data_IF_626001907913
#
_entry.id   IF_626001907913
#
_cell.length_a   1.000
_cell.length_b   1.000
_cell.length_c   1.000
_cell.angle_alpha   90.00
_cell.angle_beta   90.00
_cell.angle_gamma   90.00
#
_symmetry.space_group_name_H-M   'P 1'
#
loop_
_entity.id
_entity.type
_entity.pdbx_description
1 polymer ?
#
# COMPACT_ATOMS: atom_id res chain seq x y z
N UNK A 1 -17.29 -69.63 27.75
CA UNK A 1 -17.37 -67.87 28.26
C UNK A 1 -16.43 -66.70 27.76
N UNK A 2 -15.25 -67.42 27.92
CA UNK A 2 -14.24 -66.45 28.13
C UNK A 2 -13.77 -65.59 26.89
N UNK A 3 -13.96 -66.62 25.74
CA UNK A 3 -13.91 -66.39 24.30
C UNK A 3 -14.75 -65.73 23.48
N UNK A 4 -15.60 -65.62 23.87
CA UNK A 4 -16.63 -64.75 23.17
C UNK A 4 -16.74 -63.52 23.32
N UNK A 5 -16.16 -63.13 24.38
CA UNK A 5 -16.36 -62.12 25.18
C UNK A 5 -14.91 -60.87 24.75
N UNK A 6 -14.08 -61.83 24.13
CA UNK A 6 -13.01 -61.47 23.50
C UNK A 6 -13.33 -60.88 21.88
N UNK A 7 -14.22 -61.87 21.04
CA UNK A 7 -14.06 -61.49 20.22
C UNK A 7 -15.35 -60.03 19.91
N UNK A 8 -16.50 -60.23 20.84
CA UNK A 8 -17.26 -58.88 20.52
C UNK A 8 -16.34 -57.76 21.09
N UNK A 9 -15.71 -57.72 21.87
CA UNK A 9 -14.68 -55.55 22.28
C UNK A 9 -13.82 -56.15 21.04
N UNK A 10 -13.14 -56.99 20.56
CA UNK A 10 -12.77 -56.88 19.53
C UNK A 10 -13.31 -56.18 18.39
N UNK A 11 -14.47 -56.78 17.90
CA UNK A 11 -15.24 -56.38 16.86
C UNK A 11 -16.18 -54.94 17.33
N UNK A 12 -16.17 -54.11 18.27
CA UNK A 12 -16.41 -52.87 18.62
C UNK A 12 -15.44 -52.13 18.97
N UNK A 13 -13.90 -52.25 19.29
CA UNK A 13 -13.10 -51.46 18.74
C UNK A 13 -12.89 -51.64 16.76
N UNK A 14 -13.22 -51.96 16.15
CA UNK A 14 -13.43 -52.05 14.69
C UNK A 14 -14.54 -51.12 13.55
N UNK A 15 -15.45 -51.40 14.52
CA UNK A 15 -16.38 -50.51 14.26
C UNK A 15 -16.15 -48.65 14.59
N UNK A 16 -15.72 -48.52 15.72
CA UNK A 16 -15.39 -47.36 16.47
C UNK A 16 -14.20 -46.36 15.43
N UNK A 17 -14.40 -46.86 14.60
CA UNK A 17 -12.89 -46.44 13.45
C UNK A 17 -13.88 -45.14 12.03
N UNK A 18 -14.82 -45.68 12.30
CA UNK A 18 -15.84 -44.99 11.01
C UNK A 18 -17.12 -44.03 11.49
N UNK A 19 -16.27 -42.76 11.84
CA UNK A 19 -17.34 -41.48 11.72
C UNK A 19 -15.96 -40.52 12.39
N UNK A 20 -14.92 -40.06 12.20
CA UNK A 20 -14.83 -38.74 12.36
C UNK A 20 -15.38 -38.23 11.43
N UNK A 21 -16.24 -37.36 11.85
CA UNK A 21 -16.45 -36.11 10.62
C UNK A 21 -15.92 -35.47 10.33
N UNK A 22 -15.40 -35.39 9.07
CA UNK A 22 -14.28 -34.75 8.34
C UNK A 22 -14.86 -33.07 8.71
N UNK A 23 -13.99 -33.08 10.13
CA UNK A 23 -14.18 -31.24 10.12
C UNK A 23 -13.50 -30.74 8.80
N UNK A 24 -14.65 -29.91 8.36
CA UNK A 24 -14.15 -29.26 7.25
C UNK A 24 -12.96 -28.00 7.69
N UNK A 25 -11.72 -28.50 7.11
CA UNK A 25 -10.77 -27.50 7.75
C UNK A 25 -10.85 -26.36 8.02
N UNK A 26 -11.47 -25.29 8.16
CA UNK A 26 -11.99 -24.08 9.21
C UNK A 26 -10.73 -23.33 8.37
N UNK A 27 -10.66 -22.95 6.92
CA UNK A 27 -9.78 -22.13 6.32
C UNK A 27 -9.24 -20.79 7.01
N UNK A 28 -8.05 -20.48 7.41
CA UNK A 28 -7.88 -19.93 8.24
C UNK A 28 -7.97 -18.13 7.40
N UNK A 29 -8.12 -17.69 7.70
CA UNK A 29 -7.78 -16.02 7.37
C UNK A 29 -6.50 -15.93 6.48
N UNK A 30 -6.48 -15.26 5.19
CA UNK A 30 -5.00 -15.13 4.68
C UNK A 30 -4.67 -13.97 5.41
N UNK A 31 -3.16 -14.09 5.83
CA UNK A 31 -2.83 -12.90 6.61
C UNK A 31 -2.06 -12.07 5.82
N UNK A 32 -2.75 -10.34 5.89
CA UNK A 32 -2.05 -9.15 4.67
C UNK A 32 -1.29 -8.25 5.73
N UNK A 33 0.37 -8.73 5.16
CA UNK A 33 1.21 -7.45 5.96
C UNK A 33 1.21 -6.10 5.65
N UNK A 34 0.65 -5.00 6.13
CA UNK A 34 0.46 -3.55 5.97
C UNK A 34 1.18 -2.92 6.57
N UNK A 35 2.07 -1.65 6.48
CA UNK A 35 3.07 -0.54 6.97
C UNK A 35 2.35 0.03 7.49
N UNK A 36 2.40 0.36 9.08
CA UNK A 36 2.16 1.48 9.87
C UNK A 36 2.42 3.07 8.78
N UNK A 37 3.10 3.21 7.88
CA UNK A 37 3.59 4.30 7.44
C UNK A 37 2.38 4.57 6.22
N UNK A 38 1.94 3.61 5.61
CA UNK A 38 0.60 3.81 4.64
C UNK A 38 -0.50 4.92 5.41
N UNK A 39 -0.71 5.01 6.95
CA UNK A 39 -1.38 5.86 7.76
C UNK A 39 -2.49 5.63 7.26
N UNK A 40 -3.00 3.79 7.26
CA UNK A 40 -4.37 3.33 7.26
C UNK A 40 -4.92 3.33 8.90
N UNK A 41 -6.64 3.65 8.76
CA UNK A 41 -7.31 3.18 9.72
C UNK A 41 -7.28 1.76 10.00
N UNK A 42 -6.88 1.42 11.07
CA UNK A 42 -6.05 0.15 11.67
C UNK A 42 -8.19 -0.53 11.87
N UNK A 43 -8.91 -0.07 12.48
CA UNK A 43 -10.47 -0.27 13.04
C UNK A 43 -10.90 -0.58 11.64
N UNK A 44 -10.81 0.10 10.52
CA UNK A 44 -11.57 0.22 9.15
C UNK A 44 -10.65 -0.76 7.98
N UNK A 45 -9.56 -1.00 8.10
CA UNK A 45 -8.71 -2.06 7.16
C UNK A 45 -9.42 -3.04 6.84
N UNK A 46 -10.15 -3.93 7.36
CA UNK A 46 -11.11 -5.23 7.17
C UNK A 46 -11.93 -4.45 5.92
N UNK A 47 -12.53 -3.25 6.21
CA UNK A 47 -13.76 -2.77 5.56
C UNK A 47 -13.19 -2.26 4.00
N UNK A 48 -11.52 -1.56 4.08
CA UNK A 48 -11.35 -1.08 2.97
C UNK A 48 -10.73 -2.35 1.84
N UNK A 49 -10.32 -3.21 2.89
CA UNK A 49 -10.26 -4.64 2.06
C UNK A 49 -11.00 -5.45 1.63
N UNK A 50 -12.11 -5.52 1.87
CA UNK A 50 -13.02 -6.16 1.39
C UNK A 50 -13.75 -5.27 0.08
N UNK A 51 -13.95 -3.80 0.61
CA UNK A 51 -14.15 -2.80 -0.70
C UNK A 51 -13.15 -2.89 -1.78
N UNK A 52 -11.71 -3.06 -1.60
CA UNK A 52 -10.82 -3.71 -2.64
C UNK A 52 -11.23 -4.75 -3.44
N UNK A 53 -10.88 -5.78 -2.72
CA UNK A 53 -11.09 -6.97 -2.39
C UNK A 53 -12.40 -7.25 -3.75
N UNK A 54 -13.75 -6.45 -3.86
CA UNK A 54 -14.69 -6.27 -4.69
C UNK A 54 -14.65 -5.78 -6.10
N UNK A 55 -13.76 -4.81 -6.11
CA UNK A 55 -13.27 -3.29 -7.05
C UNK A 55 -12.07 -4.64 -8.11
N UNK A 56 -11.52 -5.23 -7.42
CA UNK A 56 -10.61 -5.92 -7.70
C UNK A 56 -11.18 -6.92 -8.85
N UNK A 57 -12.17 -7.42 -8.29
CA UNK A 57 -12.72 -9.00 -9.32
C UNK A 57 -13.67 -8.24 -10.55
N UNK A 58 -14.13 -7.09 -10.23
CA UNK A 58 -15.07 -6.12 -10.73
C UNK A 58 -14.04 -5.88 -12.46
N UNK A 59 -12.94 -5.91 -12.12
CA UNK A 59 -12.06 -4.64 -12.90
C UNK A 59 -10.96 -5.71 -13.21
N UNK A 60 -10.92 -7.29 -13.03
CA UNK A 60 -10.20 -8.39 -13.78
C UNK A 60 -10.42 -8.86 -14.55
N UNK A 61 -8.99 -8.42 -15.70
CA UNK A 61 -9.23 -9.06 -17.40
C UNK A 61 -9.54 -10.44 -16.65
N UNK A 62 -10.39 -11.07 -18.13
CA UNK A 62 -10.22 -12.63 -18.44
C UNK A 62 -9.33 -13.48 -18.33
N UNK A 63 -8.88 -14.19 -17.17
CA UNK A 63 -7.42 -15.00 -17.70
C UNK A 63 -6.55 -15.16 -18.71
N UNK A 64 -7.38 -15.30 -19.91
CA UNK A 64 -6.80 -15.56 -21.62
C UNK A 64 -6.05 -14.25 -21.53
N UNK A 65 -6.63 -13.30 -20.79
CA UNK A 65 -6.52 -11.77 -21.85
C UNK A 65 -4.91 -11.11 -20.34
N UNK A 66 -4.85 -12.30 -19.53
CA UNK A 66 -4.12 -11.47 -18.45
C UNK A 66 -2.45 -11.84 -18.86
N UNK A 67 -1.62 -10.52 -18.63
CA UNK A 67 0.13 -11.32 -19.00
C UNK A 67 0.30 -11.19 -17.51
N UNK A 68 1.23 -12.13 -17.19
CA UNK A 68 2.05 -12.78 -16.25
C UNK A 68 2.69 -11.99 -15.27
N UNK A 69 2.05 -11.36 -13.75
CA UNK A 69 2.99 -10.51 -13.01
C UNK A 69 4.32 -10.33 -13.60
N UNK A 70 5.28 -9.16 -13.50
CA UNK A 70 6.66 -8.71 -13.65
C UNK A 70 7.30 -9.54 -12.44
N UNK A 71 8.30 -10.25 -13.33
CA UNK A 71 9.12 -11.40 -11.54
C UNK A 71 7.92 -12.92 -11.98
N UNK A 72 6.86 -13.01 -12.15
CA UNK A 72 6.27 -13.85 -11.64
C UNK A 72 7.08 -15.70 -12.46
N UNK A 73 7.01 -16.63 -11.32
CA UNK A 73 7.67 -17.89 -12.04
C UNK A 73 7.28 -18.50 -13.26
N UNK A 74 7.87 -18.91 -14.14
CA UNK A 74 7.53 -19.87 -15.65
C UNK A 74 6.60 -20.74 -14.88
N UNK A 75 5.08 -21.05 -15.72
CA UNK A 75 3.91 -21.88 -14.97
C UNK A 75 3.09 -21.43 -13.75
N UNK A 76 3.57 -20.23 -12.87
CA UNK A 76 2.56 -19.89 -11.86
C UNK A 76 1.43 -19.78 -12.86
N UNK A 77 0.62 -20.30 -12.37
CA UNK A 77 -0.96 -20.39 -12.73
C UNK A 77 -1.10 -18.85 -13.01
N UNK A 78 -1.23 -18.57 -14.22
CA UNK A 78 -2.63 -17.18 -14.83
C UNK A 78 -3.34 -16.83 -14.25
N UNK A 79 -2.73 -16.02 -13.41
CA UNK A 79 -3.94 -15.37 -12.19
C UNK A 79 -4.87 -15.30 -12.19
N UNK A 80 -5.75 -16.63 -11.20
CA UNK A 80 -6.79 -16.44 -11.67
C UNK A 80 -7.01 -15.67 -10.10
N UNK A 81 -8.03 -14.80 -10.00
CA UNK A 81 -8.21 -14.31 -9.07
C UNK A 81 -8.79 -15.21 -7.46
N UNK A 82 -7.71 -14.96 -6.55
CA UNK A 82 -8.47 -15.83 -5.64
C UNK A 82 -9.60 -15.70 -4.77
N UNK A 83 -10.57 -16.18 -6.04
CA UNK A 83 -12.03 -15.84 -5.34
C UNK A 83 -12.93 -15.42 -6.57
N UNK A 84 -12.90 -15.75 -7.90
CA UNK A 84 -13.89 -16.07 -8.59
C UNK A 84 -14.79 -16.77 -8.36
N UNK A 85 -16.36 -16.18 -8.39
CA UNK A 85 -17.83 -17.10 -7.65
C UNK A 85 -17.48 -18.67 -8.46
N UNK A 86 -17.53 -19.34 -7.62
CA UNK A 86 -17.90 -21.13 -8.37
C UNK A 86 -16.50 -21.96 -8.25
N UNK A 87 -15.36 -21.27 -8.21
CA UNK A 87 -13.81 -22.29 -7.27
C UNK A 87 -13.14 -22.33 -6.51
N UNK A 88 -13.69 -22.26 -5.14
CA UNK A 88 -13.01 -22.67 -4.08
C UNK A 88 -11.37 -21.62 -4.19
N UNK A 89 -11.55 -20.43 -4.35
CA UNK A 89 -10.65 -19.60 -4.17
C UNK A 89 -10.30 -18.84 -2.52
N UNK A 90 -9.43 -18.63 -1.68
CA UNK A 90 -10.03 -17.82 -0.30
C UNK A 90 -10.86 -16.80 -0.77
N UNK A 91 -12.14 -17.02 0.37
CA UNK A 91 -12.75 -15.83 0.10
C UNK A 91 -12.32 -14.55 0.59
N UNK A 92 -11.97 -13.30 -0.15
CA UNK A 92 -11.24 -12.19 0.41
C UNK A 92 -12.13 -11.23 1.35
N UNK A 93 -13.26 -11.97 2.11
CA UNK A 93 -13.60 -11.42 3.46
C UNK A 93 -13.13 -11.99 4.86
N UNK A 94 -11.72 -13.12 4.16
CA UNK A 94 -11.29 -13.79 5.29
C UNK A 94 -9.91 -13.33 5.44
N UNK A 95 -9.86 -12.17 5.10
CA UNK A 95 -8.12 -11.46 5.21
C UNK A 95 -8.12 -10.48 6.76
N UNK A 96 -6.92 -10.81 7.26
CA UNK A 96 -6.76 -10.67 7.83
C UNK A 96 -5.40 -9.59 8.22
N UNK A 97 -5.18 -7.85 8.31
CA UNK A 97 -4.90 -7.57 8.45
C UNK A 97 -3.37 -7.66 9.19
N UNK A 98 -2.28 -7.83 9.39
CA UNK A 98 -0.95 -7.73 10.37
C UNK A 98 -0.37 -6.34 10.18
N UNK A 99 -0.27 -5.44 11.09
CA UNK A 99 0.66 -4.06 10.71
C UNK A 99 1.53 -4.51 11.55
N UNK A 100 2.80 -3.28 10.48
CA UNK A 100 4.15 -3.21 10.51
C UNK A 100 4.65 -2.26 10.92
N UNK A 101 5.84 -1.95 11.95
CA UNK A 101 6.51 -0.69 11.82
C UNK A 101 7.59 -0.39 10.47
N UNK A 102 8.30 -1.39 10.23
CA UNK A 102 9.25 -1.32 9.57
C UNK A 102 8.84 -2.64 8.54
N UNK A 103 9.23 -2.43 7.36
CA UNK A 103 9.65 -2.90 6.29
C UNK A 103 9.96 -4.48 6.73
N UNK A 104 11.54 -4.29 6.66
CA UNK A 104 12.43 -5.93 7.41
C UNK A 104 11.56 -6.49 8.11
N UNK A 105 10.84 -5.97 9.42
CA UNK A 105 9.96 -6.91 10.26
C UNK A 105 8.69 -8.11 9.18
N UNK A 106 7.94 -7.01 8.15
CA UNK A 106 7.03 -6.84 7.16
C UNK A 106 7.87 -8.02 6.38
N UNK A 107 9.21 -8.20 5.58
CA UNK A 107 9.30 -9.14 4.88
C UNK A 107 9.89 -10.50 5.45
N UNK A 108 10.59 -10.12 7.02
CA UNK A 108 10.91 -11.36 7.93
C UNK A 108 9.71 -12.09 7.89
N UNK A 109 8.55 -11.44 7.86
CA UNK A 109 7.23 -11.91 8.70
C UNK A 109 6.41 -12.81 7.08
N UNK A 110 6.63 -12.58 5.93
CA UNK A 110 6.84 -13.33 4.73
C UNK A 110 7.68 -13.76 4.31
N UNK A 111 8.83 -14.10 4.87
CA UNK A 111 9.80 -15.29 4.37
C UNK A 111 9.41 -15.90 5.24
N UNK A 112 9.35 -16.14 6.45
CA UNK A 112 8.78 -16.86 7.78
C UNK A 112 7.53 -17.47 7.71
N UNK A 113 6.49 -17.37 6.57
CA UNK A 113 4.88 -17.68 6.22
C UNK A 113 4.15 -17.22 7.51
N UNK A 114 4.30 -15.84 8.19
CA UNK A 114 3.41 -15.52 9.17
C UNK A 114 2.49 -14.53 8.58
N UNK A 115 2.79 -14.59 7.62
CA UNK A 115 2.09 -13.56 6.54
C UNK A 115 1.90 -14.36 5.18
N UNK A 116 0.97 -13.97 4.48
CA UNK A 116 0.79 -14.55 3.03
C UNK A 116 1.12 -13.72 1.89
N UNK A 117 1.20 -12.40 1.84
CA UNK A 117 1.62 -11.43 1.48
C UNK A 117 1.84 -9.86 2.11
N UNK A 118 1.94 -8.84 1.68
CA UNK A 118 1.99 -7.49 1.55
C UNK A 118 1.32 -6.85 1.06
N UNK A 119 1.24 -5.49 1.26
CA UNK A 119 1.08 -4.49 0.67
C UNK A 119 1.41 -3.07 0.84
N UNK A 120 2.16 -2.69 -0.29
CA UNK A 120 3.64 -1.73 0.01
C UNK A 120 2.81 -1.14 -1.75
N UNK A 121 3.51 0.20 -1.51
CA UNK A 121 3.79 1.20 -2.90
C UNK A 121 3.87 0.39 -4.01
N UNK A 122 3.83 -0.15 -5.48
CA UNK A 122 4.63 0.10 -6.52
C UNK A 122 5.74 0.31 -6.74
N UNK A 123 6.45 1.24 -6.42
CA UNK A 123 7.89 1.99 -6.44
C UNK A 123 8.56 1.20 -5.74
N UNK A 124 8.26 0.68 -4.37
CA UNK A 124 9.14 -0.14 -2.97
C UNK A 124 8.86 -1.49 -3.84
N UNK A 125 7.85 -1.82 -4.17
CA UNK A 125 7.04 -3.12 -4.76
C UNK A 125 8.57 -3.75 -5.66
N UNK A 126 8.92 -2.72 -7.11
CA UNK A 126 9.39 -3.02 -8.19
C UNK A 126 11.03 -2.98 -7.61
N UNK A 127 11.07 -2.33 -6.26
CA UNK A 127 12.75 -2.14 -6.08
C UNK A 127 12.91 -3.31 -5.20
N UNK A 128 11.81 -4.23 -4.26
CA UNK A 128 12.03 -5.25 -3.49
C UNK A 128 12.87 -6.34 -4.65
N UNK A 129 10.96 -6.35 -5.56
CA UNK A 129 11.28 -7.68 -6.45
C UNK A 129 12.68 -7.47 -7.10
N UNK A 130 13.55 -5.80 -7.87
CA UNK A 130 14.40 -6.08 -8.45
C UNK A 130 15.99 -6.92 -7.63
N UNK A 131 15.77 -6.71 -6.48
CA UNK A 131 16.28 -6.63 -5.59
C UNK A 131 16.61 -8.53 -5.16
N UNK A 132 15.16 -8.81 -4.82
CA UNK A 132 15.32 -10.38 -4.29
C UNK A 132 14.09 -11.14 -5.18
N UNK A 133 15.00 -12.00 -6.25
CA UNK A 133 14.53 -13.17 -6.94
C UNK A 133 13.44 -14.07 -6.21
N UNK A 134 13.24 -14.01 -5.15
CA UNK A 134 12.03 -15.01 -4.43
C UNK A 134 10.95 -14.14 -4.56
N UNK A 135 10.93 -12.55 -4.36
CA UNK A 135 9.49 -12.03 -4.81
C UNK A 135 8.88 -12.05 -6.52
N UNK A 136 7.45 -11.38 -6.20
CA UNK A 136 7.04 -11.13 -7.43
C UNK A 136 5.98 -10.29 -6.69
N UNK A 137 5.28 -9.15 -7.49
CA UNK A 137 3.89 -8.22 -7.36
C UNK A 137 3.15 -8.85 -8.12
N UNK A 138 1.44 -7.95 -7.91
CA UNK A 138 0.89 -8.25 -9.19
C UNK A 138 0.52 -6.37 -9.10
N UNK A 139 0.55 -5.75 -10.56
CA UNK A 139 1.02 -4.80 -11.09
C UNK A 139 -0.72 -4.56 -11.54
N UNK A 140 -1.15 -3.29 -12.26
CA UNK A 140 -1.92 -2.69 -12.89
C UNK A 140 -2.36 -3.48 -14.50
N UNK A 141 -1.32 -4.03 -14.45
CA UNK A 141 -1.75 -4.75 -16.05
C UNK A 141 -2.72 -5.70 -15.96
N UNK A 142 -3.18 -6.49 -14.91
CA UNK A 142 -4.26 -7.47 -14.62
C UNK A 142 -5.51 -6.82 -14.69
N UNK A 143 -6.03 -5.83 -14.81
CA UNK A 143 -7.29 -4.85 -14.71
C UNK A 143 -7.52 -3.90 -16.09
N UNK A 144 -8.61 -4.52 -16.27
CA UNK A 144 -9.38 -3.62 -17.57
C UNK A 144 -9.30 -2.39 -17.03
N UNK A 145 -8.67 -1.55 -17.78
CA UNK A 145 -9.00 0.21 -17.29
C UNK A 145 -9.79 0.40 -17.88
N UNK A 146 -10.53 -0.11 -18.94
CA UNK A 146 -11.50 0.64 -19.56
C UNK A 146 -13.15 0.42 -18.55
N UNK A 147 -12.54 0.06 -16.95
CA UNK A 147 -13.92 -0.62 -16.80
C UNK A 147 -13.99 0.19 -15.53
N UNK A 148 -15.38 0.86 -15.20
CA UNK A 148 -15.88 1.85 -14.39
C UNK A 148 -14.77 1.73 -12.67
N UNK A 149 -14.61 0.17 -12.30
CA UNK A 149 -14.14 -0.43 -11.11
C UNK A 149 -12.44 -0.40 -11.18
N UNK A 150 -12.01 -0.56 -12.08
CA UNK A 150 -10.82 0.20 -12.25
C UNK A 150 -10.15 1.31 -12.36
N UNK A 151 -10.91 2.52 -13.14
CA UNK A 151 -11.03 3.68 -12.87
C UNK A 151 -11.08 4.38 -11.31
N UNK A 152 -12.10 3.39 -10.71
CA UNK A 152 -12.21 4.00 -9.13
C UNK A 152 -11.30 3.19 -8.71
N UNK A 153 -10.65 1.59 -8.32
CA UNK A 153 -9.74 1.46 -7.88
C UNK A 153 -8.28 1.74 -7.92
N UNK A 154 -7.62 2.20 -9.24
CA UNK A 154 -6.68 2.62 -9.34
C UNK A 154 -6.59 4.16 -9.01
N UNK A 155 -7.70 5.45 -9.29
CA UNK A 155 -7.06 6.34 -9.01
C UNK A 155 -7.71 6.92 -7.46
N UNK A 156 -8.61 5.70 -7.00
CA UNK A 156 -9.16 6.11 -5.50
C UNK A 156 -8.45 5.45 -4.51
N UNK A 157 -9.09 3.88 -4.75
CA UNK A 157 -8.52 3.19 -3.32
C UNK A 157 -7.38 2.92 -2.98
N UNK A 158 -6.76 2.69 -4.40
CA UNK A 158 -4.78 2.35 -4.17
C UNK A 158 -3.62 3.70 -4.39
N UNK A 159 -4.56 4.10 -5.61
CA UNK A 159 -3.85 5.95 -5.29
C UNK A 159 -4.04 6.90 -4.02
N UNK A 160 -1.89 6.55 -3.54
CA UNK A 160 -1.91 7.92 -2.48
C UNK A 160 -0.79 8.88 -2.98
N UNK A 161 -1.12 10.14 -2.28
CA UNK A 161 -0.14 11.08 -2.29
C UNK A 161 1.01 11.05 -1.64
N UNK A 162 2.49 11.29 -2.09
CA UNK A 162 3.05 12.17 -1.26
C UNK A 162 3.37 13.16 -1.37
N UNK A 163 3.29 13.73 0.38
CA UNK A 163 3.26 15.15 0.94
C UNK A 163 4.51 15.46 2.06
N UNK A 164 4.51 16.30 2.52
CA UNK A 164 5.67 16.61 3.57
C UNK A 164 4.10 17.10 4.27
N UNK A 165 4.05 16.73 5.53
CA UNK A 165 3.26 17.20 6.89
C UNK A 165 3.65 18.03 7.73
N UNK A 166 3.21 19.15 8.18
CA UNK A 166 3.73 20.53 9.49
C UNK A 166 2.38 20.54 10.07
N UNK A 167 2.43 21.61 11.49
CA UNK A 167 1.67 21.90 12.27
C UNK A 167 1.39 22.89 11.29
N UNK A 168 -0.20 23.78 11.78
CA UNK A 168 -0.87 24.45 11.14
C UNK A 168 -0.35 25.94 11.44
N UNK A 169 0.58 26.10 12.28
CA UNK A 169 1.29 27.56 12.59
C UNK A 169 2.69 27.56 11.63
N UNK A 170 2.99 26.08 10.98
CA UNK A 170 3.98 26.71 10.11
C UNK A 170 3.54 26.82 8.51
N UNK A 171 2.10 27.05 8.45
CA UNK A 171 1.61 27.73 7.08
C UNK A 171 2.58 28.38 6.02
N UNK A 172 3.34 29.40 6.28
CA UNK A 172 4.27 30.44 5.63
C UNK A 172 5.72 29.09 5.19
N UNK A 173 6.02 27.98 5.94
CA UNK A 173 6.71 26.72 5.46
C UNK A 173 6.08 26.53 4.28
N UNK A 174 5.13 25.72 4.77
CA UNK A 174 4.34 25.09 3.36
C UNK A 174 4.48 25.67 2.69
N UNK A 175 4.00 27.11 2.31
CA UNK A 175 4.11 27.77 0.58
C UNK A 175 5.23 27.56 0.31
N UNK A 176 6.50 27.86 1.34
CA UNK A 176 7.76 27.84 0.92
C UNK A 176 7.86 26.71 0.15
N UNK A 177 7.58 24.75 0.25
CA UNK A 177 7.44 23.79 0.20
C UNK A 177 6.91 23.92 -1.35
N UNK A 178 5.59 24.53 -1.22
CA UNK A 178 4.85 24.63 -1.94
C UNK A 178 5.19 25.03 -3.96
N UNK A 179 5.51 26.23 -2.82
CA UNK A 179 6.47 26.99 -4.03
C UNK A 179 7.57 26.27 -4.92
N UNK A 180 8.65 25.83 -3.73
CA UNK A 180 9.78 25.16 -4.26
C UNK A 180 9.23 23.39 -5.00
N UNK A 181 8.12 22.94 -4.59
CA UNK A 181 7.86 21.50 -5.22
C UNK A 181 7.35 22.25 -6.57
N UNK A 182 6.17 23.07 -6.98
CA UNK A 182 5.84 23.33 -8.42
C UNK A 182 7.19 23.85 -9.59
N UNK A 183 8.13 24.63 -8.63
CA UNK A 183 8.38 24.93 -9.56
C UNK A 183 9.90 23.53 -9.85
N UNK A 184 10.11 22.95 -9.18
CA UNK A 184 10.92 21.64 -9.15
C UNK A 184 10.51 20.72 -10.60
N UNK A 185 8.60 20.97 -10.19
CA UNK A 185 7.91 19.83 -11.23
C UNK A 185 8.06 20.85 -12.89
N UNK A 186 8.04 22.04 -12.99
CA UNK A 186 7.91 22.92 -14.18
C UNK A 186 8.93 22.84 -14.91
N UNK A 187 10.54 23.28 -14.13
CA UNK A 187 11.72 23.07 -14.99
C UNK A 187 12.37 21.36 -15.30
N UNK A 188 11.87 20.46 -14.93
CA UNK A 188 11.56 19.40 -15.40
C UNK A 188 12.87 18.07 -14.16
N UNK A 189 12.82 19.33 -12.78
CA UNK A 189 13.70 18.66 -11.98
C UNK A 189 13.17 17.35 -11.39
N UNK A 190 11.78 17.65 -11.83
CA UNK A 190 10.93 15.92 -10.53
C UNK A 190 11.33 14.81 -11.67
N UNK A 191 11.74 14.64 -12.78
CA UNK A 191 11.76 13.88 -13.45
C UNK A 191 13.39 13.51 -13.85
N UNK A 192 14.50 14.11 -13.31
CA UNK A 192 15.76 13.90 -13.16
C UNK A 192 15.76 13.67 -11.64
N UNK A 193 14.99 13.59 -10.42
CA UNK A 193 15.22 13.20 -9.41
C UNK A 193 14.26 12.08 -9.35
N UNK A 194 13.43 11.59 -10.27
CA UNK A 194 13.03 9.90 -10.23
C UNK A 194 13.77 9.13 -10.70
N UNK A 195 14.62 9.63 -12.03
CA UNK A 195 14.94 8.76 -13.06
C UNK A 195 16.65 8.70 -12.12
N UNK A 196 17.03 9.37 -10.92
CA UNK A 196 18.27 8.79 -10.22
C UNK A 196 18.49 8.15 -9.66
N UNK A 197 17.01 8.46 -8.82
CA UNK A 197 16.86 8.33 -7.04
C UNK A 197 16.28 6.78 -7.10
N UNK A 198 14.90 6.85 -7.81
CA UNK A 198 13.90 5.71 -8.52
C UNK A 198 14.24 4.49 -8.98
N UNK A 199 14.29 5.17 -10.64
CA UNK A 199 14.11 3.51 -11.64
C UNK A 199 15.81 3.43 -11.83
N UNK A 200 16.92 4.22 -11.60
CA UNK A 200 18.48 4.04 -11.26
C UNK A 200 18.06 3.02 -10.03
N UNK A 201 17.21 2.99 -8.87
CA UNK A 201 17.76 2.07 -7.66
C UNK A 201 17.13 0.90 -8.26
N UNK A 202 15.97 0.42 -8.71
CA UNK A 202 15.28 -0.31 -9.37
C UNK A 202 15.90 -1.46 -10.00
N UNK A 203 16.46 -0.31 -10.95
CA UNK A 203 17.37 -0.97 -12.19
C UNK A 203 19.07 -1.58 -11.41
N UNK A 204 19.07 -1.61 -10.05
CA UNK A 204 20.45 -2.02 -8.97
C UNK A 204 21.38 -1.06 -10.08
N UNK A 205 21.66 0.55 -10.39
CA UNK A 205 22.37 1.33 -11.01
C UNK A 205 23.09 1.96 -9.46
N UNK A 206 24.25 2.02 -9.44
CA UNK A 206 24.96 2.84 -8.35
C UNK A 206 24.27 4.73 -8.40
N UNK A 207 23.80 4.70 -6.55
CA UNK A 207 23.36 5.78 -6.52
C UNK A 207 24.34 6.61 -6.14
N UNK A 208 24.47 8.36 -6.71
CA UNK A 208 25.28 9.13 -5.82
C UNK A 208 24.99 9.38 -4.78
N UNK A 209 25.67 9.56 -3.79
CA UNK A 209 25.29 10.30 -1.76
C UNK A 209 24.67 11.25 -2.48
N UNK A 210 23.56 11.15 -1.54
CA UNK A 210 23.00 12.50 -1.44
C UNK A 210 23.56 13.93 -0.33
N UNK A 211 23.72 15.19 -0.71
CA UNK A 211 24.09 16.22 0.08
C UNK A 211 23.04 17.09 0.24
N UNK A 212 22.89 17.40 1.37
CA UNK A 212 21.85 18.62 1.47
C UNK A 212 23.03 19.70 1.83
N UNK A 213 23.52 20.41 1.55
CA UNK A 213 24.32 21.61 1.23
C UNK A 213 24.18 22.82 2.56
N UNK A 214 25.18 22.97 3.46
CA UNK A 214 24.65 24.25 4.32
C UNK A 214 24.98 25.54 3.92
N UNK A 215 23.89 26.24 4.11
CA UNK A 215 23.58 27.36 3.69
C UNK A 215 24.19 28.21 5.32
N UNK A 216 25.36 29.29 4.70
CA UNK A 216 25.48 29.80 5.99
C UNK A 216 24.91 30.80 6.53
N UNK A 217 24.03 31.02 7.97
CA UNK A 217 23.91 32.36 8.51
C UNK A 217 22.13 31.49 8.12
N UNK A 218 21.76 30.46 7.24
CA UNK A 218 20.41 30.22 6.95
C UNK A 218 20.20 29.63 8.44
N UNK A 219 18.64 29.83 8.14
CA UNK A 219 17.59 29.15 9.08
C UNK A 219 17.58 27.59 8.85
N UNK A 220 17.12 26.70 9.70
CA UNK A 220 17.48 25.32 9.63
C UNK A 220 16.13 24.40 9.44
N UNK A 221 15.52 23.79 8.95
CA UNK A 221 14.20 23.04 9.69
C UNK A 221 14.38 22.17 9.59
N UNK A 222 13.89 21.34 10.58
CA UNK A 222 13.82 19.92 11.02
C UNK A 222 13.15 19.14 10.39
N UNK A 223 13.46 17.52 9.56
CA UNK A 223 12.23 17.09 8.84
C UNK A 223 12.70 15.70 9.66
N UNK A 224 11.41 15.44 9.75
CA UNK A 224 11.21 13.74 10.12
C UNK A 224 12.00 12.81 8.87
N UNK A 225 12.39 11.67 8.96
CA UNK A 225 12.57 10.78 7.94
C UNK A 225 12.77 9.63 8.58
N UNK A 226 11.41 8.28 8.20
CA UNK A 226 11.83 6.76 8.59
C UNK A 226 12.70 6.26 8.11
N UNK A 227 13.19 5.86 6.77
CA UNK A 227 13.57 5.23 6.37
C UNK A 227 13.60 3.77 6.07
N UNK A 228 12.42 3.36 6.05
CA UNK A 228 11.46 2.01 5.75
C UNK A 228 10.55 1.97 4.02
N UNK A 229 11.05 3.00 3.30
CA UNK A 229 10.08 2.66 2.27
C UNK A 229 11.24 2.84 1.12
N UNK A 230 12.58 2.19 0.59
CA UNK A 230 13.63 2.30 -0.30
C UNK A 230 12.31 2.27 -1.47
N UNK A 231 12.68 2.86 -2.48
CA UNK A 231 14.03 3.61 -2.77
C UNK A 231 13.11 5.34 -2.65
N UNK A 232 11.97 5.08 -1.95
CA UNK A 232 11.85 6.84 -2.01
C UNK A 232 12.63 7.40 -0.11
N UNK A 233 12.57 6.39 0.75
CA UNK A 233 12.93 7.23 1.92
C UNK A 233 14.17 6.05 2.40
N UNK A 234 14.94 5.84 2.86
CA UNK A 234 15.52 4.46 3.20
C UNK A 234 17.03 5.07 3.62
N UNK A 235 17.58 4.36 4.76
CA UNK A 235 18.94 4.61 5.57
C UNK A 235 19.88 3.65 4.43
N UNK A 236 20.74 4.39 3.85
CA UNK A 236 22.07 3.77 3.22
C UNK A 236 22.92 3.10 4.27
N UNK A 237 23.96 2.21 3.40
CA UNK A 237 24.64 1.15 4.43
C UNK A 237 25.67 2.51 5.51
N UNK A 238 26.29 3.27 5.00
CA UNK A 238 26.76 4.15 5.99
C UNK A 238 26.16 5.32 6.58
N UNK A 239 24.71 4.42 7.06
CA UNK A 239 23.87 4.93 8.15
C UNK A 239 23.60 6.55 8.32
N UNK A 240 23.43 7.29 6.73
CA UNK A 240 23.22 8.21 6.01
C UNK A 240 21.24 8.19 5.95
N UNK A 241 20.49 9.36 5.79
CA UNK A 241 19.27 9.45 5.15
C UNK A 241 19.49 9.60 3.34
N UNK A 242 18.75 8.49 2.72
CA UNK A 242 19.06 8.39 1.44
C UNK A 242 17.74 8.00 0.61
N UNK A 243 18.09 8.24 -0.65
CA UNK A 243 16.32 7.90 -1.37
C UNK A 243 15.51 9.41 -1.95
N UNK A 244 14.59 9.21 -2.88
CA UNK A 244 13.84 9.98 -3.70
C UNK A 244 13.42 11.21 -2.55
N UNK A 245 12.62 11.11 -1.71
CA UNK A 245 12.46 12.08 -0.53
C UNK A 245 13.66 12.82 -0.09
N UNK A 246 14.95 12.30 0.77
CA UNK A 246 16.37 12.93 0.45
C UNK A 246 16.73 13.87 -0.27
N UNK A 247 16.33 13.53 -1.38
CA UNK A 247 17.17 14.05 -2.94
C UNK A 247 15.89 15.57 -3.22
N UNK A 248 14.83 14.94 -3.27
CA UNK A 248 13.61 16.16 -3.11
C UNK A 248 14.21 17.36 -2.27
N UNK A 249 14.15 16.93 -0.92
CA UNK A 249 14.65 17.80 0.22
C UNK A 249 15.56 18.58 0.17
N UNK A 250 17.12 18.20 -0.18
CA UNK A 250 18.48 18.68 -0.63
C UNK A 250 17.80 19.52 -1.72
N UNK A 251 17.24 19.35 -2.68
CA UNK A 251 16.44 20.43 -3.68
C UNK A 251 15.64 21.54 -3.20
N UNK A 252 14.80 21.39 -2.33
CA UNK A 252 13.81 22.28 -1.71
C UNK A 252 14.70 23.26 -0.60
N UNK A 253 15.84 22.48 -0.04
CA UNK A 253 16.36 23.21 1.02
C UNK A 253 16.87 24.50 -0.39
N UNK A 254 18.11 24.06 -0.99
CA UNK A 254 18.49 24.95 -2.01
C UNK A 254 17.41 26.37 -2.79
N UNK A 255 16.25 26.03 -3.15
CA UNK A 255 15.79 27.12 -3.79
C UNK A 255 14.43 27.79 -2.31
N UNK A 256 14.03 26.82 -1.39
CA UNK A 256 13.65 27.91 -0.10
C UNK A 256 15.07 28.78 0.44
N UNK A 257 16.16 28.72 0.55
CA UNK A 257 17.17 29.42 1.26
C UNK A 257 17.71 28.85 2.42
N UNK A 258 17.20 28.02 2.56
CA UNK A 258 17.04 27.69 4.81
C UNK A 258 18.08 25.66 4.59
N UNK A 259 18.47 25.62 5.44
CA UNK A 259 18.82 24.40 5.80
C UNK A 259 17.84 23.50 6.26
N UNK A 260 18.12 22.07 5.78
CA UNK A 260 17.01 21.13 6.38
C UNK A 260 18.15 19.78 7.00
N UNK A 261 17.61 19.58 8.10
CA UNK A 261 18.02 18.72 9.25
C UNK A 261 17.54 17.40 9.15
N UNK A 262 17.62 16.27 8.29
CA UNK A 262 16.96 15.05 8.54
C UNK A 262 17.01 14.30 10.61
N UNK A 263 16.08 13.83 10.52
CA UNK A 263 15.77 13.48 11.93
C UNK A 263 15.34 12.10 11.57
N UNK A 264 15.92 11.19 11.72
CA UNK A 264 15.50 9.30 11.78
C UNK A 264 14.81 9.62 12.45
N UNK A 265 13.40 8.76 12.40
CA UNK A 265 12.21 8.40 13.50
C UNK A 265 11.73 7.06 13.13
N UNK A 266 11.41 6.15 13.87
CA UNK A 266 10.19 5.47 13.39
C UNK A 266 9.08 6.11 13.41
N UNK A 267 8.13 5.27 12.00
CA UNK A 267 7.18 5.91 11.26
C UNK A 267 5.93 5.76 12.50
N UNK A 268 5.51 5.47 13.46
CA UNK A 268 4.49 6.21 14.46
C UNK A 268 5.15 7.12 15.23
N UNK A 269 6.18 7.54 15.74
CA UNK A 269 6.69 8.63 16.15
C UNK A 269 6.34 9.97 15.32
N UNK A 270 6.20 10.25 14.02
CA UNK A 270 6.03 11.12 12.98
C UNK A 270 4.90 12.37 13.49
N UNK A 271 4.20 11.81 14.13
CA UNK A 271 3.02 12.83 14.66
C UNK A 271 3.03 13.31 15.95
N UNK A 272 3.95 12.58 16.75
CA UNK A 272 3.91 12.96 18.32
C UNK A 272 5.31 14.04 18.35
N UNK A 273 6.32 13.71 17.16
CA UNK A 273 7.41 14.39 17.23
C UNK A 273 6.54 16.12 15.94
N UNK A 274 5.85 16.13 15.45
CA UNK A 274 5.58 17.37 15.09
C UNK A 274 4.68 17.73 16.12
N UNK A 275 3.83 17.44 17.26
CA UNK A 275 3.09 17.84 17.94
C UNK A 275 3.95 18.34 18.76
N UNK A 276 5.28 18.15 19.05
CA UNK A 276 5.76 18.37 20.48
C UNK A 276 7.18 19.23 19.55
N UNK A 277 6.93 19.84 18.42
CA UNK A 277 8.18 20.86 17.96
C UNK A 277 9.29 19.64 17.21
N UNK A 278 9.65 19.01 17.83
CA UNK A 278 10.83 18.03 17.83
C UNK A 278 11.44 18.01 16.56
N UNK A 279 10.50 18.21 15.48
CA UNK A 279 10.47 17.98 13.55
C UNK A 279 9.39 19.47 13.37
N UNK A 280 10.02 20.27 12.64
CA UNK A 280 9.26 20.87 11.88
C UNK A 280 7.93 20.15 10.61
N UNK A 281 8.92 19.23 9.97
CA UNK A 281 8.00 18.80 9.24
C UNK A 281 8.24 17.20 9.08
N UNK A 282 7.52 16.42 8.59
CA UNK A 282 7.23 14.88 8.49
C UNK A 282 7.00 14.32 7.29
N UNK A 283 7.28 13.42 6.27
CA UNK A 283 6.82 12.70 5.09
C UNK A 283 5.58 12.05 5.63
N UNK A 284 4.38 11.98 4.53
CA UNK A 284 3.19 12.06 4.45
C UNK A 284 2.34 11.41 3.59
N UNK A 285 1.71 10.17 3.70
CA UNK A 285 0.91 10.42 2.28
C UNK A 285 -0.65 10.69 2.64
N UNK A 286 -0.96 11.21 1.86
CA UNK A 286 -2.33 11.78 1.61
C UNK A 286 -3.50 10.40 0.58
N UNK A 287 -4.66 10.43 1.33
CA UNK A 287 -5.81 10.51 0.20
C UNK A 287 -6.10 10.94 -1.24
N UNK A 288 -5.89 10.19 -2.17
CA UNK A 288 -6.13 11.25 -4.11
C UNK A 288 -6.93 11.90 -3.47
N UNK A 289 -7.40 13.24 -4.32
CA UNK A 289 -8.21 14.09 -4.62
C UNK A 289 -9.38 13.17 -5.25
N UNK A 290 -9.63 12.03 -6.24
CA UNK A 290 -10.56 11.18 -6.53
C UNK A 290 -10.65 10.66 -6.02
N UNK A 291 -10.46 10.22 -4.71
CA UNK A 291 -11.11 9.52 -3.81
C UNK A 291 -11.61 10.29 -2.84
N UNK A 292 -11.21 11.12 -2.35
CA UNK A 292 -11.74 12.42 -1.90
C UNK A 292 -12.99 12.61 -2.18
N UNK A 293 -13.06 13.52 -3.29
CA UNK A 293 -14.60 13.39 -4.06
C UNK A 293 -15.25 12.53 -3.82
N UNK A 294 -14.45 11.39 -4.36
CA UNK A 294 -16.31 9.78 -4.49
C UNK A 294 -16.57 10.01 -2.92
N UNK A 295 -15.94 9.53 -1.97
CA UNK A 295 -16.38 9.50 -0.49
C UNK A 295 -16.85 10.70 -0.04
N UNK A 296 -16.53 11.56 -1.04
CA UNK A 296 -17.60 12.72 -0.06
C UNK A 296 -18.81 13.04 -0.94
N UNK A 297 -19.29 12.22 -1.97
CA UNK A 297 -19.94 12.65 -2.66
C UNK A 297 -21.64 12.38 -1.83
N UNK A 298 -22.60 13.01 -2.00
CA UNK A 298 -23.96 13.09 -1.55
C UNK A 298 -24.73 11.94 -1.80
N UNK A 299 -25.73 11.43 -1.55
CA UNK A 299 -26.56 10.68 -2.22
C UNK A 299 -27.07 10.98 -3.18
N UNK A 300 -27.63 11.82 -3.41
CA UNK A 300 -27.94 12.65 -4.92
C UNK A 300 -26.59 12.30 -6.11
N UNK A 301 -25.42 12.71 -6.05
CA UNK A 301 -24.67 12.75 -6.48
C UNK A 301 -24.24 10.71 -7.16
N UNK A 302 -24.43 10.59 -5.58
CA UNK A 302 -23.78 8.67 -5.95
C UNK A 302 -24.89 8.27 -6.91
N UNK A 303 -26.12 9.05 -6.64
CA UNK A 303 -27.31 8.15 -7.44
C UNK A 303 -27.11 8.69 -8.86
N UNK A 304 -26.76 9.71 -9.18
CA UNK A 304 -26.22 10.10 -10.94
C UNK A 304 -25.41 9.91 -11.52
N UNK A 305 -24.10 9.47 -10.25
CA UNK A 305 -23.08 8.64 -10.92
C UNK A 305 -23.85 7.29 -11.45
N UNK A 306 -24.91 6.37 -10.22
CA UNK A 306 -24.65 5.03 -10.74
C UNK A 306 -25.67 5.02 -11.77
N UNK A 307 -26.22 6.10 -12.08
CA UNK A 307 -27.45 6.42 -13.36
C UNK A 307 -26.55 6.60 -14.19
N UNK A 308 -25.56 7.09 -14.71
CA UNK A 308 -24.92 7.83 -15.83
C UNK A 308 -24.08 5.93 -16.26
N UNK A 309 -23.44 5.37 -15.25
CA UNK A 309 -22.96 3.88 -15.43
C UNK A 309 -24.01 2.50 -15.96
N UNK A 310 -25.00 2.73 -15.09
CA UNK A 310 -26.34 2.34 -15.75
C UNK A 310 -26.43 2.04 -17.30
N UNK A 311 -26.43 3.66 -17.53
CA UNK A 311 -26.70 3.68 -18.86
C UNK A 311 -25.51 3.30 -19.67
N UNK A 312 -24.25 2.53 -19.14
CA UNK A 312 -23.08 2.53 -19.79
C UNK A 312 -22.63 1.17 -19.89
N UNK A 313 -23.31 0.34 -19.19
CA UNK A 313 -23.12 -1.38 -19.16
C UNK A 313 -23.79 -2.29 -18.04
N UNK A 314 -23.74 -3.11 -17.08
CA UNK A 314 -24.20 -3.85 -16.55
C UNK A 314 -24.72 -3.91 -15.19
N UNK A 315 -25.53 -3.51 -14.50
CA UNK A 315 -26.47 -3.06 -13.44
C UNK A 315 -26.09 -3.72 -12.76
N UNK A 316 -26.13 -4.97 -12.64
CA UNK A 316 -25.20 -6.23 -11.50
C UNK A 316 -23.97 -5.66 -11.42
N UNK A 317 -23.10 -5.14 -11.77
CA UNK A 317 -21.58 -4.80 -11.57
C UNK A 317 -21.46 -3.49 -11.13
N UNK A 318 -22.60 -2.50 -11.68
CA UNK A 318 -22.84 -1.08 -10.91
C UNK A 318 -23.35 -1.64 -9.05
N UNK A 319 -24.49 -1.84 -9.02
CA UNK A 319 -24.81 -2.47 -8.01
C UNK A 319 -23.65 -2.93 -7.11
N UNK A 320 -22.79 -3.52 -7.12
CA UNK A 320 -21.49 -4.15 -6.62
C UNK A 320 -20.69 -3.72 -6.15
N UNK A 321 -20.34 -2.43 -7.06
CA UNK A 321 -19.60 -0.96 -7.13
C UNK A 321 -19.71 -0.28 -6.10
N UNK A 322 -21.21 0.41 -5.86
CA UNK A 322 -21.62 0.98 -5.14
C UNK A 322 -21.68 -0.02 -3.64
N UNK A 323 -21.48 -1.30 -3.68
CA UNK A 323 -21.32 -2.51 -2.31
C UNK A 323 -20.03 -2.06 -1.90
N UNK A 324 -19.38 -1.88 -2.28
CA UNK A 324 -17.53 -1.81 -2.13
C UNK A 324 -17.98 -0.19 -2.02
N UNK A 325 -18.49 0.66 -2.21
CA UNK A 325 -18.01 1.95 -2.03
C UNK A 325 -18.50 2.32 -0.42
N UNK A 326 -19.91 1.91 -0.57
CA UNK A 326 -20.70 1.96 1.19
C UNK A 326 -19.71 1.27 2.32
N UNK A 327 -18.73 0.51 2.34
CA UNK A 327 -17.96 0.15 2.64
C UNK A 327 -16.65 1.02 4.14
N UNK A 328 -16.72 1.98 3.04
CA UNK A 328 -15.06 3.11 2.77
C UNK A 328 -16.47 4.67 2.95
N UNK A 329 -16.09 4.97 3.81
CA UNK A 329 -16.41 6.63 4.03
C UNK A 329 -14.86 7.14 4.19
N UNK A 330 -15.28 8.60 3.29
CA UNK A 330 -13.95 9.72 3.65
C UNK A 330 -14.16 9.77 4.51
N UNK A 331 -14.65 9.85 5.90
CA UNK A 331 -14.50 10.17 7.44
C UNK A 331 -13.59 9.39 7.67
N UNK A 332 -13.58 7.61 7.65
CA UNK A 332 -12.72 6.78 8.23
C UNK A 332 -11.47 6.89 7.51
N UNK A 333 -11.27 7.40 6.01
CA UNK A 333 -10.22 7.90 5.42
C UNK A 333 -9.26 8.78 6.14
N UNK A 334 -10.02 9.77 6.09
CA UNK A 334 -9.66 11.05 6.80
C UNK A 334 -8.65 10.78 8.64
N UNK A 335 -10.08 10.13 9.40
CA UNK A 335 -9.58 10.31 10.86
C UNK A 335 -8.26 9.53 10.54
N UNK A 336 -8.35 8.40 9.97
CA UNK A 336 -6.46 7.87 10.05
C UNK A 336 -5.47 8.67 9.47
N UNK A 337 -5.51 9.60 8.40
CA UNK A 337 -4.46 10.86 8.11
C UNK A 337 -3.94 11.45 8.14
N UNK A 338 -4.39 12.42 9.16
CA UNK A 338 -4.16 13.71 9.42
C UNK A 338 -3.80 14.04 10.96
N UNK A 339 -3.18 14.22 11.63
CA UNK A 339 -3.51 14.61 13.36
C UNK A 339 -3.91 15.65 13.52
N UNK A 340 -4.96 16.44 13.96
CA UNK A 340 -5.05 17.57 14.45
C UNK A 340 -4.18 18.77 14.03
N UNK A 341 -4.91 19.62 13.96
CA UNK A 341 -4.15 20.86 13.53
C UNK A 341 -2.77 20.88 12.95
N UNK A 342 -2.71 19.97 11.88
CA UNK A 342 -2.04 19.86 10.83
C UNK A 342 -2.30 20.60 9.82
N UNK A 343 -1.59 20.58 8.97
CA UNK A 343 -1.15 20.88 7.39
C UNK A 343 -0.44 20.02 6.47
N UNK A 344 -0.71 19.84 5.13
CA UNK A 344 0.28 19.12 4.02
C UNK A 344 0.00 19.93 3.09
N UNK A 345 1.77 19.68 2.51
CA UNK A 345 1.76 20.52 1.49
C UNK A 345 1.23 19.87 -0.20
N UNK A 346 1.12 20.73 -1.38
CA UNK A 346 1.08 19.85 -2.29
C UNK A 346 1.45 18.67 -2.69
N UNK A 347 0.84 17.63 -3.40
CA UNK A 347 1.30 16.63 -3.30
C UNK A 347 2.85 16.00 -4.67
N UNK A 348 3.94 15.71 -3.84
CA UNK A 348 4.85 15.98 -5.07
C UNK A 348 5.04 14.36 -5.76
N UNK A 349 4.80 13.48 -4.94
CA UNK A 349 5.03 12.37 -6.20
C UNK A 349 2.98 11.56 -5.85
N UNK A 350 3.05 10.38 -6.71
CA UNK A 350 1.87 9.60 -6.66
C UNK A 350 2.13 8.38 -7.12
N UNK A 351 1.68 7.19 -5.98
CA UNK A 351 2.21 5.57 -6.28
C UNK A 351 0.49 4.80 -5.73
N UNK A 352 0.42 3.74 -6.23
CA UNK A 352 -0.25 3.24 -5.61
C UNK A 352 0.50 1.52 -5.12
N UNK A 353 -0.82 1.13 -4.14
CA UNK A 353 -0.41 -0.15 -3.64
C UNK A 353 -1.01 -1.00 -4.24
N UNK A 354 -0.01 -1.80 -4.69
CA UNK A 354 0.37 -3.20 -5.23
C UNK A 354 0.42 -4.54 -4.29
N UNK A 355 0.22 -5.55 -4.19
CA UNK A 355 0.36 -6.78 -3.77
C UNK A 355 1.77 -7.55 -4.11
N UNK A 356 2.17 -7.95 -3.28
CA UNK A 356 3.94 -8.66 -2.93
C UNK A 356 3.60 -9.82 -2.52
N UNK A 357 4.13 -11.22 -3.03
CA UNK A 357 4.50 -12.32 -2.75
C UNK A 357 5.67 -12.87 -2.91
N UNK A 358 5.53 -13.92 -2.12
CA UNK A 358 6.91 -14.79 -2.40
C UNK A 358 6.73 -15.96 -3.45
N UNK A 359 7.72 -16.06 -4.50
CA UNK A 359 7.28 -17.02 -5.37
C UNK A 359 6.96 -18.55 -4.83
N UNK A 360 6.10 -19.30 -5.17
CA UNK A 360 5.96 -20.80 -4.88
C UNK A 360 7.61 -21.50 -4.77
N UNK A 361 7.87 -22.48 -3.81
CA UNK A 361 8.96 -23.27 -4.10
C UNK A 361 8.75 -24.24 -5.54
N UNK A 362 9.87 -24.16 -5.84
CA UNK A 362 10.12 -24.60 -6.88
C UNK A 362 10.03 -26.63 -6.36
N UNK A 363 8.92 -27.60 -6.60
CA UNK A 363 8.95 -28.99 -6.35
C UNK A 363 9.39 -29.93 -6.92
#
# INVERSE_FOLDING_TARGET
MKKIISLSLALMLLLGVLAVPAMAEEKQPSKVGVLSLLNFNEAKMKDLMTARGILVMLSSRPPEDRQPPEGAPEGAPEGAPEGAPGKGGPDRRDMEPVFFDSLDEMLMSLNAGRIDRMEIYETTAKYLCANNDQLYFMDDSRFDKDSPAAEILLTGILANNFAFMMMEDHEALRDEFNTAIAAIKEDGTMEKLIAEYIDAAIEGKEIAPIRIEKIEGAETIKVGVTGDLPPMDYIAPDNTPAGFNTALLAEISRRIGKNIQLVQMASPARAPALASGAVDAVFWTRTSESAKQRLSMSEEEKQAAMEARVAKGDEEQNARIDEALSLVSYEDYMAADMPERTITTEPYYTDVIVTVKKKPEAK
#
